data_IF_246793861267
#
_entry.id   IF_246793861267
#
_cell.length_a   1.000
_cell.length_b   1.000
_cell.length_c   1.000
_cell.angle_alpha   90.00
_cell.angle_beta   90.00
_cell.angle_gamma   90.00
#
_symmetry.space_group_name_H-M   'P 1'
#
loop_
_entity.id
_entity.type
_entity.pdbx_description
1 polymer ?
#
# COMPACT_ATOMS: atom_id res chain seq x y z
N UNK A 1 -0.81 -20.90 12.57
CA UNK A 1 -1.17 -19.93 11.85
C UNK A 1 -0.52 -18.41 11.73
N UNK A 2 -0.08 -18.56 13.29
CA UNK A 2 0.91 -16.84 13.00
C UNK A 2 2.26 -16.75 12.33
N UNK A 3 2.57 -17.77 12.18
CA UNK A 3 4.08 -17.95 11.70
C UNK A 3 3.92 -17.65 10.09
N UNK A 4 2.58 -18.05 9.51
CA UNK A 4 2.13 -17.90 8.11
C UNK A 4 2.12 -15.98 7.91
N UNK A 5 1.49 -15.65 8.84
CA UNK A 5 1.18 -14.57 9.11
C UNK A 5 2.27 -13.28 9.04
N UNK A 6 3.13 -14.05 10.32
CA UNK A 6 4.46 -13.27 10.31
C UNK A 6 5.42 -13.33 9.23
N UNK A 7 5.26 -14.39 8.13
CA UNK A 7 6.04 -14.51 7.10
C UNK A 7 5.74 -13.57 5.98
N UNK A 8 4.34 -13.65 6.00
CA UNK A 8 3.57 -12.67 5.05
C UNK A 8 3.82 -10.87 5.68
N UNK A 9 3.74 -10.56 6.63
CA UNK A 9 4.07 -9.48 7.03
C UNK A 9 5.79 -9.31 6.44
N UNK A 10 6.88 -10.18 6.78
CA UNK A 10 8.04 -10.02 6.33
C UNK A 10 8.06 -10.23 4.74
N UNK A 11 7.38 -10.51 4.15
CA UNK A 11 7.28 -10.14 2.70
C UNK A 11 7.07 -8.78 1.87
N UNK A 12 5.66 -8.53 3.10
CA UNK A 12 5.42 -7.20 2.81
C UNK A 12 6.31 -5.90 3.01
N UNK A 13 6.63 -6.04 3.72
CA UNK A 13 8.20 -5.02 4.84
C UNK A 13 8.99 -5.00 3.40
N UNK A 14 9.54 -6.16 2.54
CA UNK A 14 10.26 -6.34 1.93
C UNK A 14 9.66 -5.52 0.53
N UNK A 15 8.67 -5.78 0.39
CA UNK A 15 8.01 -5.25 -0.59
C UNK A 15 8.26 -3.79 -0.86
N UNK A 16 7.80 -3.11 0.23
CA UNK A 16 8.09 -1.72 1.00
C UNK A 16 9.31 -1.31 0.57
N UNK A 17 10.30 -1.17 1.13
CA UNK A 17 11.83 -1.22 1.18
C UNK A 17 12.05 -1.61 -0.43
N UNK A 18 11.75 -2.57 -1.23
CA UNK A 18 12.01 -2.86 -2.47
C UNK A 18 11.62 -1.60 -3.62
N UNK A 19 10.57 -0.81 -3.22
CA UNK A 19 9.83 0.07 -3.98
C UNK A 19 10.26 1.56 -3.87
N UNK A 20 10.72 1.86 -2.37
CA UNK A 20 11.71 3.01 -1.94
C UNK A 20 12.98 3.03 -2.65
N UNK A 21 13.87 1.67 -2.28
CA UNK A 21 14.68 1.92 -2.78
C UNK A 21 14.68 1.85 -4.69
N UNK A 22 13.64 1.33 -5.57
CA UNK A 22 13.81 1.65 -6.69
C UNK A 22 13.53 3.89 -7.34
N UNK A 23 12.36 3.72 -6.02
CA UNK A 23 11.92 5.32 -6.43
C UNK A 23 13.40 5.98 -6.04
N UNK A 24 14.33 6.05 -5.14
CA UNK A 24 15.56 6.66 -4.17
C UNK A 24 16.69 6.16 -5.73
N UNK A 25 17.00 5.34 -6.73
CA UNK A 25 17.79 5.17 -7.81
C UNK A 25 18.05 6.27 -8.55
N UNK A 26 16.70 6.84 -8.90
CA UNK A 26 17.00 8.22 -9.93
C UNK A 26 16.55 9.57 -9.45
N UNK A 27 17.47 10.45 -10.10
CA UNK A 27 17.78 11.61 -9.36
C UNK A 27 16.59 12.72 -9.21
N UNK A 28 15.37 12.44 -10.02
CA UNK A 28 14.27 13.05 -9.20
C UNK A 28 13.57 12.11 -8.65
N UNK A 29 13.71 10.75 -7.85
CA UNK A 29 13.42 10.55 -7.03
C UNK A 29 12.27 9.36 -7.70
N UNK A 30 10.94 9.74 -6.91
CA UNK A 30 9.66 9.03 -7.60
C UNK A 30 9.12 9.32 -8.87
N UNK A 31 9.66 10.91 -8.68
CA UNK A 31 9.41 12.08 -9.57
C UNK A 31 10.17 11.82 -11.18
N UNK A 32 11.18 11.16 -11.40
CA UNK A 32 11.49 10.36 -12.18
C UNK A 32 10.85 9.59 -13.67
N UNK A 33 10.80 10.36 -14.87
CA UNK A 33 9.98 9.40 -15.76
C UNK A 33 10.24 7.73 -16.15
N UNK A 34 11.22 7.40 -15.59
CA UNK A 34 11.88 6.03 -15.54
C UNK A 34 11.40 4.90 -14.07
N UNK A 35 10.80 6.52 -13.25
CA UNK A 35 9.88 5.13 -11.93
C UNK A 35 8.56 5.06 -12.36
N UNK A 36 7.81 3.86 -12.18
CA UNK A 36 6.30 3.88 -11.95
C UNK A 36 5.87 3.36 -10.84
N UNK A 37 5.45 3.61 -9.75
CA UNK A 37 5.37 3.42 -8.35
C UNK A 37 3.82 1.92 -8.75
N UNK A 38 2.99 2.80 -10.04
CA UNK A 38 1.97 1.72 -10.14
C UNK A 38 2.35 0.09 -10.97
N UNK A 39 3.42 0.28 -11.68
CA UNK A 39 4.36 -0.82 -11.60
C UNK A 39 5.07 -1.74 -10.25
N UNK A 40 5.44 -0.92 -9.75
CA UNK A 40 5.89 -1.56 -8.41
C UNK A 40 4.82 -2.30 -7.64
N UNK A 41 3.87 -1.51 -7.67
CA UNK A 41 2.38 -2.08 -6.85
C UNK A 41 1.94 -3.34 -7.42
N UNK A 42 1.22 -2.98 -8.60
CA UNK A 42 1.47 -4.35 -9.44
C UNK A 42 2.13 -5.89 -9.07
N UNK A 43 3.25 -5.35 -9.26
CA UNK A 43 3.88 -6.49 -9.46
C UNK A 43 3.48 -7.14 -7.80
N UNK A 44 3.45 -6.25 -6.64
CA UNK A 44 3.78 -6.88 -5.46
C UNK A 44 2.62 -7.07 -5.31
N UNK A 45 1.11 -6.26 -5.79
CA UNK A 45 0.17 -7.13 -5.58
C UNK A 45 -0.32 -8.47 -6.39
N UNK A 46 0.32 -8.87 -7.48
CA UNK A 46 0.08 -10.07 -8.05
C UNK A 46 1.06 -11.18 -7.35
N UNK A 47 2.13 -10.58 -6.52
CA UNK A 47 3.00 -11.67 -6.30
C UNK A 47 2.03 -12.27 -4.73
N UNK A 48 1.50 -11.59 -3.86
CA UNK A 48 1.00 -11.59 -2.70
C UNK A 48 -0.36 -12.33 -2.83
N UNK A 49 -1.63 -11.46 -3.99
CA UNK A 49 -2.67 -11.87 -3.53
C UNK A 49 -3.13 -13.19 -4.47
N UNK A 50 -4.02 -14.13 -3.85
CA UNK A 50 -4.16 -15.85 -4.41
C UNK A 50 -5.44 -15.22 -5.59
N UNK A 51 -5.70 -16.11 -6.48
CA UNK A 51 -6.27 -16.38 -7.31
C UNK A 51 -7.63 -16.16 -6.90
N UNK A 52 -8.29 -16.60 -6.43
CA UNK A 52 -9.87 -16.28 -5.56
C UNK A 52 -10.02 -15.17 -4.89
N UNK A 53 -9.14 -13.52 -4.83
CA UNK A 53 -8.92 -12.75 -3.95
C UNK A 53 -9.77 -12.38 -3.80
N UNK A 54 -10.69 -12.21 -5.18
CA UNK A 54 -12.04 -11.68 -5.19
C UNK A 54 -13.01 -11.87 -4.73
N UNK A 55 -13.45 -13.51 -4.68
CA UNK A 55 -14.43 -14.19 -3.46
C UNK A 55 -13.87 -13.98 -1.92
N UNK A 56 -13.03 -13.60 -1.88
CA UNK A 56 -12.55 -13.44 -0.02
C UNK A 56 -12.98 -12.25 -0.04
N UNK A 57 -12.71 -11.20 -0.79
CA UNK A 57 -12.55 -9.78 0.12
C UNK A 57 -14.34 -9.26 -0.89
N UNK A 58 -15.19 -9.73 -1.25
CA UNK A 58 -16.29 -9.35 -1.39
C UNK A 58 -17.11 -8.98 -0.28
N UNK A 59 -18.18 -7.88 -0.99
CA UNK A 59 -18.68 -7.59 0.92
C UNK A 59 -18.19 -7.47 2.52
N UNK A 60 -16.48 -7.54 2.03
CA UNK A 60 -15.73 -7.24 3.15
C UNK A 60 -14.54 -6.19 3.36
N UNK A 61 -13.89 -5.99 2.01
CA UNK A 61 -13.14 -4.85 1.75
C UNK A 61 -13.76 -3.59 0.71
N UNK A 62 -13.98 -2.26 1.25
CA UNK A 62 -14.29 -1.06 0.90
C UNK A 62 -13.29 -0.49 0.21
N UNK A 63 -13.33 -0.38 -0.96
CA UNK A 63 -12.06 0.66 -1.71
C UNK A 63 -12.73 2.05 -1.71
N UNK A 64 -12.10 3.16 -1.55
CA UNK A 64 -13.01 4.67 -1.78
C UNK A 64 -12.19 5.04 -3.09
N UNK A 65 -13.03 5.36 -3.88
CA UNK A 65 -12.17 5.96 -5.11
C UNK A 65 -12.97 7.50 -5.70
N UNK A 66 -12.20 7.98 -5.71
CA UNK A 66 -12.83 9.45 -6.22
C UNK A 66 -12.78 9.40 -8.31
N UNK A 67 -13.89 9.57 -8.31
CA UNK A 67 -14.67 9.60 -10.02
C UNK A 67 -13.96 10.77 -10.88
N UNK A 68 -13.18 10.62 -11.80
CA UNK A 68 -12.06 11.79 -12.37
C UNK A 68 -12.63 12.84 -12.94
N UNK A 69 -14.11 12.30 -13.56
CA UNK A 69 -14.66 13.56 -14.59
C UNK A 69 -15.86 14.00 -14.00
N UNK A 70 -16.47 13.41 -12.73
CA UNK A 70 -17.10 14.51 -12.05
C UNK A 70 -17.10 14.71 -10.19
N UNK A 71 -15.69 14.35 -10.02
CA UNK A 71 -15.24 14.21 -8.84
C UNK A 71 -16.09 13.72 -7.91
N UNK A 72 -16.86 12.55 -8.08
CA UNK A 72 -17.57 12.42 -6.88
C UNK A 72 -16.69 10.95 -6.44
N UNK A 73 -17.22 11.08 -4.95
CA UNK A 73 -17.12 9.47 -3.96
C UNK A 73 -17.73 8.16 -4.73
N UNK A 74 -16.99 6.83 -4.95
CA UNK A 74 -17.48 5.38 -5.33
C UNK A 74 -17.04 5.03 -4.33
N UNK A 75 -17.42 4.08 -3.74
CA UNK A 75 -17.07 2.63 -2.80
C UNK A 75 -17.23 1.62 -3.64
N UNK A 76 -15.91 0.49 -3.61
CA UNK A 76 -16.20 -0.22 -4.73
C UNK A 76 -16.17 -1.28 -3.37
N UNK A 77 -16.75 -2.47 -3.14
CA UNK A 77 -16.73 -3.63 -2.13
C UNK A 77 -17.61 -5.05 -3.16
N UNK A 78 -17.35 -5.21 -4.38
CA UNK A 78 -18.15 -6.01 -5.31
C UNK A 78 -17.35 -6.33 -6.36
N UNK A 79 -16.35 -7.48 -6.23
CA UNK A 79 -15.73 -7.58 -7.79
C UNK A 79 -15.96 -8.88 -8.00
N UNK A 80 -15.83 -9.39 -9.42
CA UNK A 80 -15.85 -9.65 -10.65
C UNK A 80 -14.52 -11.14 -10.75
N UNK A 81 -13.69 -10.45 -10.65
CA UNK A 81 -12.42 -11.15 -10.79
C UNK A 81 -11.13 -10.90 -9.96
N UNK A 82 -10.27 -11.56 -10.09
CA UNK A 82 -8.87 -10.90 -9.33
C UNK A 82 -8.15 -9.99 -9.91
N UNK A 83 -8.56 -10.28 -11.10
CA UNK A 83 -7.94 -8.59 -12.04
C UNK A 83 -8.91 -7.81 -11.53
N UNK A 84 -10.09 -7.21 -11.38
CA UNK A 84 -10.82 -6.22 -10.93
C UNK A 84 -10.08 -6.03 -9.66
N UNK A 85 -10.11 -6.95 -8.19
CA UNK A 85 -9.35 -6.31 -7.32
C UNK A 85 -8.43 -5.62 -7.33
N UNK A 86 -7.26 -5.93 -8.26
CA UNK A 86 -5.92 -5.26 -8.36
C UNK A 86 -6.47 -4.16 -9.39
N UNK A 87 -7.55 -3.94 -9.92
CA UNK A 87 -7.15 -2.39 -11.15
C UNK A 87 -8.18 -1.39 -9.84
N UNK A 88 -8.75 -2.12 -9.43
CA UNK A 88 -9.31 -1.11 -8.27
C UNK A 88 -8.29 -0.47 -7.13
N UNK A 89 -7.52 -1.91 -6.53
CA UNK A 89 -6.29 -1.18 -5.44
C UNK A 89 -5.30 -0.11 -6.22
N UNK A 90 -5.26 -0.50 -7.20
CA UNK A 90 -4.39 0.63 -8.64
C UNK A 90 -5.46 2.09 -8.35
N UNK A 91 -6.56 1.99 -8.64
CA UNK A 91 -7.34 3.20 -8.72
C UNK A 91 -7.08 3.73 -7.30
N UNK A 92 -7.02 3.43 -6.13
CA UNK A 92 -6.75 3.40 -4.86
C UNK A 92 -5.64 4.21 -4.62
N UNK A 93 -4.44 3.67 -4.84
CA UNK A 93 -2.96 3.96 -4.98
C UNK A 93 -2.30 4.69 -5.71
N UNK A 94 -3.77 5.56 -6.74
CA UNK A 94 -3.17 6.74 -8.23
C UNK A 94 -3.31 8.06 -7.77
N UNK A 95 -2.43 8.53 -7.31
CA UNK A 95 -2.47 10.26 -7.07
C UNK A 95 -1.87 11.26 -8.44
N UNK A 96 -2.54 11.37 -8.75
CA UNK A 96 -1.81 12.71 -10.39
C UNK A 96 -1.03 13.28 -9.79
N UNK A 97 -0.32 13.33 -10.87
CA UNK A 97 1.17 14.10 -11.17
C UNK A 97 3.01 13.29 -10.03
N UNK A 98 2.07 12.55 -9.40
CA UNK A 98 2.54 11.58 -8.42
C UNK A 98 2.94 10.39 -9.28
N UNK A 99 1.74 9.44 -9.30
CA UNK A 99 1.55 8.35 -9.73
C UNK A 99 1.82 7.94 -11.51
N UNK A 100 1.48 9.36 -11.99
CA UNK A 100 1.44 9.56 -13.35
C UNK A 100 0.31 10.41 -13.70
N UNK A 101 0.28 10.51 -15.07
CA UNK A 101 -0.44 11.55 -15.85
C UNK A 101 -2.10 11.23 -15.98
N UNK A 102 -2.04 9.72 -16.48
CA UNK A 102 -3.28 9.14 -16.74
C UNK A 102 -3.88 8.29 -15.90
N UNK A 103 -4.77 8.44 -15.03
CA UNK A 103 -5.54 7.61 -13.92
C UNK A 103 -6.12 6.43 -14.83
N UNK A 104 -5.60 5.28 -14.03
CA UNK A 104 -6.42 3.90 -14.74
C UNK A 104 -7.77 3.75 -14.58
N UNK A 105 -8.68 2.62 -15.24
CA UNK A 105 -9.61 2.38 -15.14
C UNK A 105 -10.12 1.32 -14.58
N UNK A 106 -11.66 1.07 -14.35
CA UNK A 106 -11.78 0.38 -13.13
C UNK A 106 -13.70 0.28 -14.13
N UNK A 107 -13.95 -0.62 -14.76
CA UNK A 107 -15.22 -1.08 -15.22
C UNK A 107 -15.40 0.32 -16.43
N UNK A 108 -14.57 0.36 -17.23
CA UNK A 108 -14.55 1.66 -18.60
C UNK A 108 -14.30 2.99 -17.75
N UNK A 109 -14.71 3.38 -16.62
CA UNK A 109 -14.73 4.52 -15.87
C UNK A 109 -12.79 5.17 -15.11
N UNK A 110 -12.53 5.80 -15.25
CA UNK A 110 -11.14 6.67 -14.97
C UNK A 110 -11.45 6.91 -13.15
N UNK A 111 -10.68 6.39 -12.53
CA UNK A 111 -10.53 6.85 -11.39
C UNK A 111 -9.14 6.93 -10.63
N UNK A 112 -9.14 7.82 -9.90
CA UNK A 112 -7.61 8.08 -8.72
C UNK A 112 -8.21 8.05 -6.99
N UNK A 113 -7.23 7.98 -6.42
CA UNK A 113 -7.00 7.84 -5.30
C UNK A 113 -8.74 8.52 -4.12
N UNK A 114 -9.18 7.59 -3.30
CA UNK A 114 -9.93 8.17 -2.67
C UNK A 114 -9.49 9.45 -2.08
N UNK A 115 -8.40 10.01 -1.25
CA UNK A 115 -8.11 11.38 -0.67
C UNK A 115 -8.83 12.29 -1.59
N UNK A 116 -9.10 12.29 -2.82
CA UNK A 116 -10.30 13.81 -3.10
C UNK A 116 -11.13 13.45 -3.32
N UNK A 117 -11.80 12.87 -2.58
CA UNK A 117 -13.43 13.06 -1.95
C UNK A 117 -13.42 12.37 -0.98
N UNK A 118 -13.36 11.15 -0.37
CA UNK A 118 -13.23 10.72 0.65
C UNK A 118 -12.10 9.64 1.12
N UNK A 119 -11.38 10.00 2.27
CA UNK A 119 -10.15 9.42 2.38
C UNK A 119 -10.40 8.06 3.83
N UNK A 120 -10.68 8.45 4.40
CA UNK A 120 -10.94 7.40 5.89
C UNK A 120 -12.57 7.19 6.03
N UNK A 121 -12.99 6.44 5.53
CA UNK A 121 -14.59 6.08 5.00
C UNK A 121 -14.90 5.55 6.26
N UNK A 122 -16.04 5.88 7.03
CA UNK A 122 -16.73 5.38 8.67
C UNK A 122 -17.61 4.72 7.92
N UNK A 123 -17.78 3.20 8.11
CA UNK A 123 -18.66 2.34 8.09
C UNK A 123 -19.60 2.62 9.08
N UNK A 124 -19.11 2.19 10.33
CA UNK A 124 -19.98 2.22 11.50
C UNK A 124 -19.08 2.73 12.88
N UNK A 125 -20.17 2.63 13.85
CA UNK A 125 -19.22 3.02 15.19
C UNK A 125 -18.44 2.17 15.69
N UNK A 126 -18.05 1.05 15.25
CA UNK A 126 -16.84 -0.15 15.81
C UNK A 126 -15.65 0.53 14.48
N UNK A 127 -15.66 1.38 13.37
CA UNK A 127 -14.73 1.24 12.25
C UNK A 127 -13.79 1.99 13.38
N UNK A 128 -12.23 1.32 13.42
CA UNK A 128 -11.09 1.79 13.69
C UNK A 128 -10.18 2.65 12.31
N UNK A 129 -9.93 3.66 12.88
CA UNK A 129 -8.70 4.56 11.84
C UNK A 129 -7.52 4.64 12.20
N UNK A 130 -6.86 4.83 10.62
CA UNK A 130 -5.35 4.79 10.44
C UNK A 130 -4.99 5.76 9.85
N UNK A 131 -4.05 6.58 10.39
CA UNK A 131 -3.39 7.48 9.72
C UNK A 131 -1.90 7.38 9.69
N UNK A 132 -1.17 8.48 8.77
CA UNK A 132 0.52 8.07 9.09
C UNK A 132 0.56 9.67 9.71
N UNK A 133 -0.23 10.60 9.90
CA UNK A 133 -0.18 11.68 10.07
C UNK A 133 -1.04 11.81 11.59
N UNK A 134 -0.10 12.53 12.35
CA UNK A 134 -0.86 13.13 13.87
C UNK A 134 -2.45 13.98 13.63
N UNK A 135 -2.96 13.75 14.38
CA UNK A 135 -4.39 14.40 14.23
C UNK A 135 -5.80 13.47 15.18
N UNK A 136 -6.75 13.21 14.67
CA UNK A 136 -8.09 12.76 15.39
C UNK A 136 -8.17 11.13 14.80
N UNK A 137 -7.15 10.73 14.10
CA UNK A 137 -7.72 9.21 13.64
C UNK A 137 -7.23 8.10 15.16
N UNK A 138 -7.97 6.78 15.29
CA UNK A 138 -7.45 6.00 16.53
C UNK A 138 -6.27 5.40 16.92
N UNK A 139 -5.36 5.12 15.64
CA UNK A 139 -3.83 5.11 15.25
C UNK A 139 -3.34 6.11 14.54
N UNK A 140 -2.71 6.78 14.90
CA UNK A 140 -1.86 7.77 14.44
C UNK A 140 -0.43 8.01 15.24
N UNK A 141 0.50 8.85 14.94
CA UNK A 141 1.24 9.53 15.44
C UNK A 141 1.03 10.49 16.76
N UNK A 142 1.38 10.19 17.59
CA UNK A 142 1.14 11.64 18.89
C UNK A 142 2.32 12.53 18.94
N UNK A 143 2.23 13.55 18.39
CA UNK A 143 3.43 15.20 18.84
C UNK A 143 3.21 15.56 19.50
N UNK A 144 4.07 16.28 20.43
CA UNK A 144 4.09 17.15 21.27
C UNK A 144 3.87 18.72 20.84
N UNK A 145 2.67 19.04 19.93
CA UNK A 145 2.34 20.07 19.54
C UNK A 145 0.91 20.31 20.59
N UNK A 146 0.90 22.04 20.31
CA UNK A 146 -0.76 22.28 21.19
C UNK A 146 -1.57 22.15 19.98
N UNK A 147 -2.69 21.11 20.09
CA UNK A 147 -3.31 20.66 18.90
C UNK A 147 -4.66 21.63 19.19
N UNK A 148 -3.59 23.08 18.34
CA UNK A 148 -4.91 24.22 18.21
C UNK A 148 -5.77 24.11 16.64
N UNK A 149 -4.87 23.83 16.09
CA UNK A 149 -5.09 23.66 14.84
C UNK A 149 -5.01 22.60 13.20
N UNK A 150 -6.57 21.95 12.76
CA UNK A 150 -6.72 20.44 12.06
C UNK A 150 -6.97 21.17 10.95
N UNK A 151 -7.06 20.25 9.73
CA UNK A 151 -7.37 20.59 8.58
C UNK A 151 -8.05 19.12 8.23
N UNK A 152 -9.69 19.80 7.87
CA UNK A 152 -10.30 18.13 7.78
C UNK A 152 -10.35 18.45 6.18
N UNK A 153 -9.53 17.15 5.67
CA UNK A 153 -9.60 17.12 4.21
C UNK A 153 -10.07 15.69 3.88
N UNK A 154 -10.93 15.90 3.39
CA UNK A 154 -11.80 14.30 2.41
C UNK A 154 -11.92 13.17 3.81
N UNK A 155 -12.64 13.71 4.91
CA UNK A 155 -12.53 12.82 6.24
C UNK A 155 -11.24 12.41 6.92
N UNK A 156 -10.01 13.51 6.58
CA UNK A 156 -8.95 13.00 7.15
C UNK A 156 -8.73 14.47 7.92
N UNK A 157 -8.84 14.13 9.56
CA UNK A 157 -7.99 15.71 9.76
C UNK A 157 -6.71 15.36 10.14
N UNK A 158 -6.15 16.14 9.66
CA UNK A 158 -4.23 16.04 9.66
C UNK A 158 -4.63 17.81 10.54
N UNK A 159 -3.14 17.57 11.74
CA UNK A 159 -3.11 18.47 12.33
C UNK A 159 -1.81 19.34 11.98
N UNK A 160 -2.00 20.77 11.76
CA UNK A 160 -1.28 21.49 11.07
C UNK A 160 -0.27 21.86 11.85
N UNK A 161 1.05 20.62 11.93
CA UNK A 161 2.34 20.94 12.45
C UNK A 161 3.35 20.70 11.42
N UNK A 162 4.57 21.19 12.04
CA UNK A 162 6.30 21.36 11.51
C UNK A 162 6.45 19.57 10.80
N UNK A 163 5.84 18.78 11.94
CA UNK A 163 5.91 17.56 12.33
C UNK A 163 5.02 16.93 11.05
N UNK A 164 4.04 16.88 11.13
CA UNK A 164 3.55 16.30 9.87
C UNK A 164 3.86 17.50 8.59
N UNK A 165 3.63 18.49 8.18
CA UNK A 165 4.93 19.05 6.91
C UNK A 165 5.76 17.85 6.74
N UNK A 166 6.33 17.71 7.74
CA UNK A 166 8.04 16.70 7.49
C UNK A 166 7.46 15.21 7.11
N UNK A 167 6.74 14.94 8.04
CA UNK A 167 6.08 13.74 6.66
C UNK A 167 5.56 13.27 5.73
N UNK A 168 4.72 14.37 5.33
CA UNK A 168 4.48 14.69 3.47
C UNK A 168 5.87 15.20 3.28
N UNK A 169 6.60 15.57 3.59
CA UNK A 169 7.41 15.40 2.20
C UNK A 169 8.53 14.20 2.05
N UNK A 170 8.42 13.50 3.25
CA UNK A 170 9.43 12.18 3.46
C UNK A 170 8.60 11.14 2.66
N UNK A 171 6.70 11.27 2.31
CA UNK A 171 6.24 10.41 1.55
C UNK A 171 6.60 10.67 -0.27
N UNK A 172 6.65 12.38 -0.17
CA UNK A 172 7.24 12.27 -1.29
C UNK A 172 8.15 12.35 -1.86
N UNK A 173 9.32 12.24 -0.98
CA UNK A 173 11.01 11.87 -1.19
C UNK A 173 11.64 11.37 -0.33
N UNK A 174 11.34 10.03 -0.71
CA UNK A 174 11.16 8.50 0.67
C UNK A 174 12.98 8.67 1.09
N UNK A 175 12.77 8.74 2.90
CA UNK A 175 14.12 9.09 3.29
C UNK A 175 14.98 8.06 3.04
N UNK A 176 16.02 7.59 3.71
CA UNK A 176 16.77 6.75 3.74
C UNK A 176 16.26 5.42 5.01
N UNK A 177 16.98 4.28 4.47
CA UNK A 177 16.19 2.70 5.25
C UNK A 177 16.34 3.03 6.47
N UNK A 178 17.24 3.99 7.08
CA UNK A 178 17.38 4.33 8.70
C UNK A 178 16.28 4.68 9.10
N UNK A 179 15.59 5.89 8.54
CA UNK A 179 14.97 7.12 8.39
C UNK A 179 13.31 6.23 8.88
N UNK A 180 13.27 5.60 7.49
CA UNK A 180 12.21 4.52 7.53
C UNK A 180 11.76 3.76 8.44
N UNK A 181 12.71 2.54 8.98
CA UNK A 181 13.10 2.23 10.11
C UNK A 181 12.20 2.78 11.21
N UNK A 182 12.43 3.79 11.64
CA UNK A 182 11.99 4.52 12.49
C UNK A 182 10.66 4.72 12.85
N UNK A 183 9.89 4.87 11.45
CA UNK A 183 8.65 4.87 10.86
C UNK A 183 7.85 3.75 11.16
N UNK A 184 8.27 3.05 10.69
CA UNK A 184 7.59 1.55 10.80
C UNK A 184 8.08 1.13 12.67
N UNK A 185 8.91 1.46 13.05
CA UNK A 185 8.51 1.20 14.89
C UNK A 185 7.34 2.33 15.07
N UNK A 186 7.88 3.16 14.65
CA UNK A 186 6.10 4.39 15.61
C UNK A 186 5.21 3.73 14.52
N UNK A 187 4.77 3.22 13.91
CA UNK A 187 3.63 2.48 13.74
C UNK A 187 3.07 1.23 14.03
N UNK A 188 4.11 0.57 14.50
CA UNK A 188 4.16 -0.64 15.83
C UNK A 188 3.66 -0.09 16.57
N UNK A 189 4.58 0.74 17.48
CA UNK A 189 4.01 1.68 18.97
C UNK A 189 2.73 2.38 18.85
N UNK A 190 2.43 2.92 18.07
CA UNK A 190 1.08 4.07 17.87
C UNK A 190 -0.26 2.39 17.64
N UNK A 191 0.13 1.61 16.96
CA UNK A 191 -0.77 0.23 17.02
C UNK A 191 -0.99 -0.51 18.45
N UNK A 192 -0.10 -0.51 18.79
CA UNK A 192 0.43 -1.52 20.28
C UNK A 192 -0.61 -0.24 21.03
N UNK A 193 0.24 0.56 21.44
CA UNK A 193 -0.32 1.74 22.51
C UNK A 193 -1.86 1.94 21.84
N UNK A 194 -2.68 1.98 20.70
CA UNK A 194 -4.27 1.73 20.93
C UNK A 194 -4.81 0.44 21.35
N UNK A 195 -3.92 -0.69 20.72
CA UNK A 195 -4.47 -1.73 21.82
C UNK A 195 -4.67 -1.64 23.26
N UNK A 196 -3.30 -1.27 23.86
CA UNK A 196 -3.46 -1.25 25.12
C UNK A 196 -4.45 -0.46 26.02
N UNK A 197 -4.59 0.63 25.17
CA UNK A 197 -6.00 1.88 25.56
C UNK A 197 -6.99 1.34 25.65
N UNK A 198 -7.43 0.65 25.02
CA UNK A 198 -8.70 -0.29 24.44
C UNK A 198 -8.90 -1.18 24.88
N UNK A 199 -7.84 -1.98 26.03
CA UNK A 199 -7.65 -3.03 26.34
C UNK A 199 -8.31 -4.51 25.77
N UNK A 200 -7.63 -4.58 24.56
CA UNK A 200 -7.67 -5.20 23.16
C UNK A 200 -6.35 -6.26 23.68
N UNK A 201 -5.47 -6.65 24.23
CA UNK A 201 -4.80 -7.17 24.54
C UNK A 201 -4.80 -8.17 25.70
N UNK A 202 -5.45 -9.22 25.47
CA UNK A 202 -6.59 -10.75 26.20
C UNK A 202 -5.83 -11.55 25.95
N UNK A 203 -5.67 -12.15 27.53
CA UNK A 203 -5.12 -13.87 27.51
C UNK A 203 -6.38 -14.77 26.45
N UNK A 204 -6.04 -15.95 26.32
CA UNK A 204 -6.66 -17.41 25.44
C UNK A 204 -7.91 -17.51 25.82
N UNK A 205 -8.32 -17.15 27.55
CA UNK A 205 -9.55 -17.56 27.48
C UNK A 205 -10.65 -16.35 28.05
N UNK A 206 -10.09 -15.10 28.32
CA UNK A 206 -10.99 -14.07 27.45
C UNK A 206 -11.10 -13.85 26.62
N UNK A 207 -10.57 -13.89 25.43
CA UNK A 207 -10.49 -13.87 24.11
C UNK A 207 -11.60 -15.44 24.05
N UNK A 208 -11.67 -16.45 24.34
CA UNK A 208 -12.66 -17.33 24.17
C UNK A 208 -14.06 -16.99 24.55
N UNK A 209 -14.30 -16.47 25.63
CA UNK A 209 -15.05 -15.93 26.48
C UNK A 209 -15.97 -15.07 25.49
N UNK A 210 -15.33 -13.76 25.07
CA UNK A 210 -15.39 -12.65 24.04
C UNK A 210 -16.21 -13.11 23.16
N UNK A 211 -15.56 -14.51 22.64
CA UNK A 211 -15.98 -14.58 20.89
C UNK A 211 -16.90 -15.80 21.00
N UNK A 212 -17.45 -16.42 22.17
CA UNK A 212 -18.73 -16.92 22.38
C UNK A 212 -20.08 -16.29 22.69
N UNK A 213 -19.85 -15.10 23.42
CA UNK A 213 -20.90 -14.11 23.21
C UNK A 213 -21.77 -13.76 21.84
N UNK A 214 -20.59 -13.83 20.84
CA UNK A 214 -21.38 -13.55 19.57
C UNK A 214 -22.14 -14.63 18.82
N UNK A 215 -21.50 -15.95 19.08
CA UNK A 215 -21.90 -16.85 18.62
C UNK A 215 -22.89 -17.95 19.53
N UNK A 216 -23.18 -17.73 20.01
CA UNK A 216 -24.91 -18.66 21.09
C UNK A 216 -25.73 -18.11 21.69
N UNK A 217 -26.99 -18.20 21.19
CA UNK A 217 -28.45 -17.72 22.08
C UNK A 217 -28.72 -18.66 22.78
N UNK A 218 -27.91 -20.01 22.63
CA UNK A 218 -28.30 -21.36 23.47
C UNK A 218 -27.06 -22.01 24.73
N UNK A 219 -27.57 -21.99 26.08
CA UNK A 219 -27.45 -22.87 26.92
C UNK A 219 -25.97 -23.06 27.32
N UNK A 220 -25.08 -22.23 27.41
CA UNK A 220 -24.12 -22.29 29.18
C UNK A 220 -24.04 -21.20 29.40
N UNK A 221 -23.75 -21.18 30.60
CA UNK A 221 -23.82 -20.05 31.23
C UNK A 221 -22.21 -19.90 31.17
N UNK A 222 -22.58 -18.38 30.54
CA UNK A 222 -20.66 -17.62 29.76
C UNK A 222 -20.34 -17.30 31.02
N UNK A 223 -18.92 -17.50 31.03
CA UNK A 223 -17.70 -17.01 31.67
C UNK A 223 -17.82 -15.51 31.83
N UNK A 224 -18.20 -14.63 32.75
CA UNK A 224 -18.52 -13.50 32.37
C UNK A 224 -17.04 -13.47 32.45
N UNK A 225 -16.48 -11.84 31.38
CA UNK A 225 -15.49 -11.61 31.15
C UNK A 225 -15.07 -10.87 32.50
N UNK A 226 -13.77 -11.24 33.18
CA UNK A 226 -13.34 -10.64 33.74
C UNK A 226 -12.48 -9.71 33.41
N UNK A 227 -13.05 -8.23 33.81
CA UNK A 227 -12.33 -7.17 33.51
C UNK A 227 -10.92 -7.20 34.55
N UNK A 228 -10.80 -7.53 35.77
CA UNK A 228 -8.89 -7.52 36.33
C UNK A 228 -8.67 -8.42 36.26
N UNK A 229 -8.55 -9.44 35.10
CA UNK A 229 -8.05 -10.73 35.05
C UNK A 229 -6.24 -10.28 34.58
N UNK A 230 -5.72 -10.90 35.87
CA UNK A 230 -4.13 -10.98 36.19
C UNK A 230 -3.48 -11.18 35.04
N UNK A 231 -4.00 -12.43 34.23
CA UNK A 231 -3.56 -12.85 32.89
C UNK A 231 -3.07 -11.53 32.02
N UNK A 232 -4.32 -10.92 31.57
CA UNK A 232 -5.01 -9.47 30.65
C UNK A 232 -4.38 -8.67 31.03
N UNK A 233 -3.85 -8.27 32.66
CA UNK A 233 -2.95 -7.21 33.33
C UNK A 233 -1.50 -7.61 32.90
N UNK A 234 -1.30 -8.41 33.30
CA UNK A 234 0.75 -8.70 32.94
C UNK A 234 0.87 -9.06 31.53
N UNK A 235 -0.17 -9.55 30.36
CA UNK A 235 0.01 -9.38 29.06
C UNK A 235 -0.10 -7.60 28.51
N UNK A 236 -0.84 -7.11 29.02
CA UNK A 236 -0.54 -5.67 28.67
C UNK A 236 0.62 -5.04 29.17
N UNK A 237 1.01 -4.99 30.41
CA UNK A 237 2.13 -4.60 30.78
C UNK A 237 3.50 -5.06 30.08
N UNK A 238 3.48 -6.38 29.81
CA UNK A 238 4.46 -6.98 29.01
C UNK A 238 4.90 -6.52 27.56
N UNK A 239 3.67 -6.41 26.98
CA UNK A 239 3.32 -5.36 25.26
C UNK A 239 3.75 -4.15 25.96
N UNK A 240 3.94 -3.65 26.74
CA UNK A 240 4.33 -1.92 26.25
C UNK A 240 5.96 -2.32 26.33
N UNK A 241 6.63 -3.02 26.98
CA UNK A 241 8.14 -3.17 26.75
C UNK A 241 8.69 -4.16 25.10
N UNK A 242 7.28 -4.67 24.43
CA UNK A 242 7.90 -5.35 23.51
C UNK A 242 8.05 -4.45 22.24
N UNK A 243 8.84 -4.76 21.48
CA UNK A 243 9.30 -4.25 20.14
C UNK A 243 8.80 -5.11 19.14
N UNK A 244 9.18 -4.27 17.99
CA UNK A 244 8.51 -5.01 16.75
C UNK A 244 9.59 -6.20 17.12
N UNK A 245 8.17 -7.32 16.04
CA UNK A 245 9.29 -8.84 15.52
C UNK A 245 10.32 -8.82 15.09
N UNK A 246 10.99 -9.77 15.96
CA UNK A 246 12.86 -9.41 15.18
C UNK A 246 12.75 -9.75 13.82
N UNK A 247 12.16 -11.09 13.06
CA UNK A 247 12.18 -11.36 11.86
C UNK A 247 11.57 -10.33 11.02
N UNK A 248 10.92 -9.25 11.70
CA UNK A 248 10.33 -8.07 10.55
C UNK A 248 11.74 -7.24 10.63
N UNK A 249 12.34 -6.72 12.36
CA UNK A 249 13.49 -6.13 12.11
C UNK A 249 14.94 -6.41 11.40
N UNK A 250 14.92 -7.69 11.01
CA UNK A 250 16.24 -8.47 10.66
C UNK A 250 15.67 -7.54 8.88
N UNK A 251 14.89 -8.25 8.50
CA UNK A 251 14.48 -7.79 7.23
C UNK A 251 14.85 -6.32 6.97
N UNK A 252 14.38 -5.45 7.59
CA UNK A 252 14.77 -3.85 7.67
C UNK A 252 15.96 -3.70 7.64
N UNK A 253 17.10 -4.62 8.51
CA UNK A 253 18.17 -4.39 8.72
C UNK A 253 19.48 -4.67 7.51
N UNK A 254 18.92 -6.11 7.23
CA UNK A 254 19.27 -6.22 6.13
C UNK A 254 19.29 -5.14 4.87
N UNK A 255 17.76 -5.03 4.82
CA UNK A 255 17.61 -3.36 3.99
C UNK A 255 18.85 -2.40 4.16
N UNK A 256 18.62 -1.79 5.43
CA UNK A 256 19.43 -1.14 5.70
C UNK A 256 21.23 -1.73 5.40
N UNK A 257 21.69 -2.45 5.47
CA UNK A 257 23.01 -3.26 5.10
C UNK A 257 23.35 -2.74 3.88
N UNK A 258 22.26 -3.12 2.93
CA UNK A 258 22.17 -3.28 1.34
C UNK A 258 22.30 -1.74 0.82
N UNK A 259 21.50 -1.05 1.42
CA UNK A 259 21.67 0.16 0.99
C UNK A 259 23.28 1.04 1.70
N UNK A 260 23.55 0.64 2.85
CA UNK A 260 25.21 1.16 2.87
C UNK A 260 26.34 0.51 2.22
N UNK A 261 26.22 -0.62 1.73
CA UNK A 261 26.82 -1.42 1.14
C UNK A 261 27.40 -0.85 -0.50
N UNK A 262 26.52 -0.07 -1.05
CA UNK A 262 27.01 0.09 -2.25
C UNK A 262 27.46 1.16 -2.52
N UNK A 263 28.39 0.98 -4.09
CA UNK A 263 29.24 1.98 -4.75
C UNK A 263 28.71 3.22 -4.52
N UNK A 264 27.22 3.48 -5.08
CA UNK A 264 26.64 4.10 -5.24
C UNK A 264 26.98 5.44 -3.86
N UNK A 265 26.59 5.17 -2.92
CA UNK A 265 26.60 5.34 -1.28
C UNK A 265 27.82 6.34 -1.07
N UNK A 266 28.86 5.41 -1.53
CA UNK A 266 30.28 6.01 -1.24
C UNK A 266 30.61 7.11 -2.49
N UNK A 267 30.53 6.80 -3.79
CA UNK A 267 29.86 7.89 -4.55
C UNK A 267 29.46 9.29 -4.45
N UNK A 268 28.18 8.89 -3.43
CA UNK A 268 27.16 10.24 -2.92
C UNK A 268 28.01 10.95 -1.92
N UNK A 269 28.49 10.05 -1.35
CA UNK A 269 29.29 10.68 0.46
C UNK A 269 30.18 11.72 -0.28
N UNK A 270 30.37 11.88 -1.14
CA UNK A 270 31.40 13.03 -1.59
C UNK A 270 30.85 14.41 -2.19
N UNK A 271 30.07 15.13 -1.52
CA UNK A 271 28.77 16.34 -1.56
C UNK A 271 29.63 17.11 -2.81
N UNK A 272 30.73 17.28 -3.08
CA UNK A 272 31.25 17.93 -4.78
C UNK A 272 30.68 16.93 -6.17
N UNK A 273 30.27 15.79 -5.93
CA UNK A 273 29.78 14.94 -6.97
C UNK A 273 28.75 14.95 -7.31
N UNK A 274 28.17 15.13 -6.21
CA UNK A 274 26.28 15.55 -6.39
C UNK A 274 25.92 16.58 -7.41
N UNK A 275 26.25 17.42 -6.80
CA UNK A 275 26.04 18.95 -7.84
C UNK A 275 26.60 18.95 -9.45
N UNK A 276 27.97 18.25 -9.40
CA UNK A 276 28.43 17.88 -10.77
C UNK A 276 27.56 17.23 -11.72
N UNK A 277 26.71 16.53 -11.16
CA UNK A 277 26.32 15.18 -11.88
C UNK A 277 24.85 15.51 -11.72
N UNK A 278 23.72 16.24 -11.13
CA UNK A 278 22.96 16.75 -11.51
C UNK A 278 22.76 17.63 -12.91
N UNK A 279 23.03 18.45 -13.64
CA UNK A 279 23.03 18.76 -14.91
C UNK A 279 23.00 17.73 -15.64
N UNK A 280 23.62 16.52 -15.90
CA UNK A 280 23.83 15.86 -16.70
C UNK A 280 23.17 14.42 -16.77
N UNK A 281 22.40 14.01 -15.89
CA UNK A 281 22.00 13.07 -15.17
C UNK A 281 20.27 13.16 -15.26
N UNK A 282 19.52 14.35 -15.35
CA UNK A 282 18.41 14.48 -15.53
C UNK A 282 17.99 14.25 -17.18
N UNK A 283 19.06 15.02 -18.17
CA UNK A 283 18.59 15.06 -19.43
C UNK A 283 18.84 13.32 -20.01
N UNK A 284 20.20 12.68 -19.27
CA UNK A 284 19.67 11.23 -19.55
C UNK A 284 18.92 10.51 -18.95
N UNK A 285 18.15 10.51 -17.75
CA UNK A 285 16.82 10.16 -17.12
C UNK A 285 15.45 10.34 -18.18
N UNK A 286 15.83 11.52 -18.57
CA UNK A 286 14.91 12.14 -19.93
C UNK A 286 14.97 11.10 -20.99
N UNK A 287 15.74 11.17 -21.30
CA UNK A 287 16.15 10.23 -22.54
C UNK A 287 15.99 9.05 -22.51
N UNK A 288 16.44 8.46 -21.84
CA UNK A 288 16.18 6.70 -21.30
C UNK A 288 15.03 6.49 -21.12
N UNK A 289 14.15 7.46 -20.37
CA UNK A 289 12.88 7.12 -20.26
C UNK A 289 11.74 7.14 -21.74
N UNK A 290 12.31 7.99 -22.30
CA UNK A 290 11.62 8.46 -23.99
C UNK A 290 12.25 7.65 -24.55
N UNK A 291 13.45 6.68 -24.69
CA UNK A 291 13.44 5.85 -25.62
C UNK A 291 12.85 4.58 -24.75
N UNK A 292 13.13 4.13 -23.63
CA UNK A 292 12.35 2.91 -23.23
C UNK A 292 10.87 3.11 -23.33
N UNK A 293 10.13 4.32 -22.96
CA UNK A 293 7.94 4.60 -23.48
C UNK A 293 8.25 4.23 -25.01
N UNK A 294 8.82 4.91 -25.95
CA UNK A 294 9.07 4.28 -27.63
C UNK A 294 9.28 2.92 -28.11
N UNK A 295 10.00 2.59 -27.55
CA UNK A 295 10.50 0.81 -27.25
C UNK A 295 9.55 0.00 -26.87
N UNK A 296 8.72 0.51 -25.83
CA UNK A 296 7.51 -0.36 -25.61
C UNK A 296 6.31 0.09 -26.21
N UNK A 297 6.03 1.19 -26.87
CA UNK A 297 5.28 1.45 -27.80
C UNK A 297 5.29 0.90 -28.79
N UNK A 298 6.20 0.55 -29.10
CA UNK A 298 6.85 -0.09 -30.69
C UNK A 298 6.71 -2.03 -30.06
N UNK A 299 6.74 -2.41 -29.40
CA UNK A 299 6.37 -3.84 -28.52
C UNK A 299 5.34 -4.36 -28.86
N UNK A 300 4.52 -3.05 -28.24
CA UNK A 300 3.13 -3.62 -28.26
C UNK A 300 2.31 -3.10 -29.84
N UNK A 301 2.75 -2.52 -30.27
CA UNK A 301 2.29 -2.11 -31.78
C UNK A 301 2.66 -3.83 -32.19
N UNK A 302 3.93 -4.27 -32.04
CA UNK A 302 4.33 -5.22 -32.90
C UNK A 302 3.49 -6.51 -32.62
N UNK A 303 3.41 -6.43 -30.93
CA UNK A 303 2.25 -7.76 -30.18
C UNK A 303 0.28 -7.37 -30.54
N UNK A 304 0.12 -6.13 -31.02
CA UNK A 304 -0.93 -5.71 -31.82
C UNK A 304 -1.53 -6.49 -33.36
N UNK A 305 0.39 -6.38 -34.19
CA UNK A 305 0.04 -6.69 -35.55
C UNK A 305 0.03 -7.78 -35.47
N UNK A 306 0.69 -8.75 -34.57
CA UNK A 306 0.73 -10.47 -34.36
C UNK A 306 -0.24 -10.33 -34.06
N UNK A 307 -1.07 -10.19 -32.74
CA UNK A 307 -2.28 -10.74 -33.21
C UNK A 307 -3.25 -10.67 -33.75
N UNK A 308 -3.51 -9.99 -34.70
CA UNK A 308 -4.31 -9.55 -36.09
C UNK A 308 -4.04 -10.54 -37.42
N UNK A 309 -2.85 -10.30 -37.49
CA UNK A 309 -1.90 -11.54 -38.41
C UNK A 309 -2.40 -13.22 -37.98
N UNK A 310 -2.58 -13.80 -36.87
CA UNK A 310 -3.13 -14.55 -36.22
C UNK A 310 -4.77 -14.41 -36.18
N UNK A 311 -5.62 -13.67 -35.96
CA UNK A 311 -6.95 -13.86 -36.68
C UNK A 311 -6.85 -13.99 -37.79
N UNK A 312 -6.49 -13.28 -39.10
CA UNK A 312 -6.18 -13.19 -40.26
C UNK A 312 -6.35 -14.99 -40.57
N UNK A 313 -5.52 -15.68 -40.20
CA UNK A 313 -5.10 -16.85 -40.25
C UNK A 313 -6.15 -17.79 -39.97
N UNK A 314 -6.48 -17.63 -38.47
CA UNK A 314 -7.72 -18.40 -37.82
C UNK A 314 -9.08 -18.37 -39.21
N UNK A 315 -9.52 -17.15 -39.63
CA UNK A 315 -10.57 -16.55 -39.45
C UNK A 315 -10.57 -17.15 -41.64
N UNK A 316 -9.33 -17.18 -41.87
CA UNK A 316 -8.94 -17.79 -43.19
C UNK A 316 -9.09 -19.60 -43.56
N UNK A 317 -8.84 -20.13 -42.32
CA UNK A 317 -8.35 -21.78 -42.28
C UNK A 317 -10.06 -22.06 -41.66
N UNK A 318 -10.39 -21.34 -41.00
CA UNK A 318 -12.36 -21.19 -41.04
C UNK A 318 -13.06 -21.44 -42.41
N UNK A 319 -12.64 -20.55 -43.21
CA UNK A 319 -13.89 -20.22 -44.43
C UNK A 319 -12.82 -21.42 -45.26
N UNK A 320 -11.42 -21.80 -45.00
CA UNK A 320 -11.14 -23.14 -45.94
C UNK A 320 -12.14 -24.32 -45.35
N UNK A 321 -12.18 -24.23 -44.29
CA UNK A 321 -12.77 -25.58 -43.61
C UNK A 321 -14.19 -25.02 -44.11
N UNK A 322 -15.12 -24.41 -43.72
CA UNK A 322 -16.33 -24.53 -44.22
C UNK A 322 -16.77 -24.68 -45.94
N UNK A 323 -15.88 -24.43 -46.85
CA UNK A 323 -15.67 -24.98 -48.11
C UNK A 323 -15.60 -26.23 -48.60
N UNK A 324 -14.42 -26.75 -47.38
CA UNK A 324 -14.23 -28.13 -47.71
C UNK A 324 -15.83 -28.89 -47.69
N UNK A 325 -16.45 -28.52 -46.62
CA UNK A 325 -17.90 -29.10 -46.06
C UNK A 325 -18.92 -28.83 -46.78
N UNK A 326 -18.79 -28.61 -47.96
CA UNK A 326 -19.98 -28.00 -48.79
C UNK A 326 -19.89 -28.62 -50.22
N UNK A 327 -18.53 -29.43 -50.23
CA UNK A 327 -18.78 -29.84 -51.55
C UNK A 327 -18.54 -31.28 -50.98
#
# INVERSE_FOLDING_TARGET
MAHAKLLFLCSMTSDFFRVVNEARRYSLGPFSPSFNIQTCLLEGLQKHLPDDAHKRVNGRLHISLTRVYDGKNVIISEFESREEVLQALLCACFIPGFSGILPPRFRGVRYMDGAFSDNLPILDENTITVSPFCGESDICPRDQSSQLFHLNWANTSIEISRQNINRFVRILFPPRPEFLSKFCQQGFDDALQFLHRNNLINCRRCVAVQSTFVVSETVAQPQEFDPECRECKKHRKDALSSNMPQTVLDVIQDYIEQANKGLANWIFKHRGIKLLSLPATVPMDFLLATISKINNKYLQKKKKKKKKKKKKKKKKKKKKKKKKKKK
#
